data_IF_781947197538
#
_entry.id   IF_781947197538
#
_cell.length_a   1.000
_cell.length_b   1.000
_cell.length_c   1.000
_cell.angle_alpha   90.00
_cell.angle_beta   90.00
_cell.angle_gamma   90.00
#
_symmetry.space_group_name_H-M   'P 1'
#
loop_
_entity.id
_entity.type
_entity.pdbx_description
1 polymer ?
#
# COMPACT_ATOMS: atom_id res chain seq x y z
N UNK A 1 1.54 20.22 18.87
CA UNK A 1 1.93 18.64 17.82
C UNK A 1 2.98 19.21 16.58
N UNK A 2 4.24 18.93 16.22
CA UNK A 2 4.85 19.65 15.02
C UNK A 2 4.17 18.54 13.88
N UNK A 3 3.52 19.76 12.71
CA UNK A 3 3.48 19.04 11.75
C UNK A 3 3.99 18.04 11.23
N UNK A 4 3.78 16.79 10.61
CA UNK A 4 4.71 15.43 10.10
C UNK A 4 5.01 15.74 8.85
N UNK A 5 6.72 15.31 8.93
CA UNK A 5 7.28 15.47 7.48
C UNK A 5 6.83 14.80 6.53
N UNK A 6 6.86 15.21 5.44
CA UNK A 6 6.27 14.95 4.34
C UNK A 6 7.52 13.05 4.04
N UNK A 7 8.68 12.58 4.73
CA UNK A 7 9.13 11.45 5.25
C UNK A 7 8.23 10.65 6.42
N UNK A 8 8.00 11.02 7.28
CA UNK A 8 7.28 10.33 8.24
C UNK A 8 5.77 10.14 7.50
N UNK A 9 5.17 10.89 6.72
CA UNK A 9 4.45 10.10 5.93
C UNK A 9 4.52 9.19 4.76
N UNK A 10 5.99 8.83 4.20
CA UNK A 10 5.94 8.19 3.62
C UNK A 10 6.34 6.99 4.51
N UNK A 11 7.18 6.71 5.51
CA UNK A 11 7.10 5.82 6.42
C UNK A 11 6.19 5.05 6.77
N UNK A 12 4.74 5.80 6.99
CA UNK A 12 3.46 5.79 7.60
C UNK A 12 3.03 4.80 6.59
N UNK A 13 3.30 4.77 5.22
CA UNK A 13 3.01 4.03 3.59
C UNK A 13 3.43 2.87 3.74
N UNK A 14 4.34 3.12 3.97
CA UNK A 14 5.53 1.90 3.88
C UNK A 14 5.64 0.89 5.44
N UNK A 15 4.63 1.15 6.45
CA UNK A 15 4.13 0.25 7.27
C UNK A 15 3.26 -0.06 6.78
N UNK A 16 2.40 0.47 6.27
CA UNK A 16 0.93 0.20 5.49
C UNK A 16 1.42 -0.79 4.45
N UNK A 17 2.00 -0.95 3.59
CA UNK A 17 2.97 -1.62 2.38
C UNK A 17 2.98 -3.03 3.19
N UNK A 18 3.96 -2.91 4.33
CA UNK A 18 4.09 -4.27 4.77
C UNK A 18 3.44 -4.94 5.80
N UNK A 19 2.33 -4.04 6.39
CA UNK A 19 1.13 -4.72 7.29
C UNK A 19 0.68 -5.34 6.09
N UNK A 20 0.14 -4.75 4.35
CA UNK A 20 -0.94 -5.41 3.55
C UNK A 20 -0.29 -6.73 3.06
N UNK A 21 0.88 -6.76 2.68
CA UNK A 21 1.87 -7.62 2.36
C UNK A 21 2.02 -8.93 3.20
N UNK A 22 1.83 -8.46 4.63
CA UNK A 22 1.73 -9.65 6.05
C UNK A 22 0.23 -10.47 5.68
N UNK A 23 -0.85 -9.35 5.31
CA UNK A 23 -2.00 -9.77 5.28
C UNK A 23 -2.46 -10.97 4.06
N UNK A 24 -1.76 -10.45 2.87
CA UNK A 24 -1.71 -10.99 1.72
C UNK A 24 -0.81 -12.65 2.16
N UNK A 25 0.18 -12.76 3.06
CA UNK A 25 1.22 -13.82 3.13
C UNK A 25 0.43 -14.75 4.09
N UNK A 26 -0.55 -14.29 4.83
CA UNK A 26 -1.31 -15.03 5.73
C UNK A 26 -2.46 -15.35 5.39
N UNK A 27 -3.13 -14.40 4.56
CA UNK A 27 -4.75 -15.14 3.83
C UNK A 27 -4.75 -15.23 2.71
N UNK A 28 -3.97 -14.94 2.05
CA UNK A 28 -3.57 -15.31 0.66
C UNK A 28 -3.39 -16.50 0.14
N UNK A 29 -3.62 -16.79 -1.02
CA UNK A 29 -2.82 -18.32 -1.73
C UNK A 29 -1.52 -17.53 -2.59
N UNK A 30 -0.61 -18.09 -1.37
CA UNK A 30 0.94 -17.88 -2.24
C UNK A 30 1.01 -19.16 -2.86
N UNK A 31 0.69 -19.77 -3.54
CA UNK A 31 1.54 -21.27 -3.96
C UNK A 31 1.69 -20.98 -5.31
N UNK A 32 1.45 -19.89 -6.01
CA UNK A 32 2.08 -19.47 -7.25
C UNK A 32 3.38 -18.86 -7.23
N UNK A 33 4.09 -18.54 -6.18
CA UNK A 33 5.18 -17.80 -5.67
C UNK A 33 6.05 -17.90 -5.05
N UNK A 34 6.42 -19.06 -5.61
CA UNK A 34 7.66 -20.48 -5.65
C UNK A 34 9.04 -19.98 -5.81
N UNK A 35 9.35 -18.67 -5.90
CA UNK A 35 10.85 -18.24 -5.98
C UNK A 35 11.32 -17.49 -4.95
N UNK A 36 12.39 -17.16 -4.95
CA UNK A 36 12.97 -16.46 -3.74
C UNK A 36 12.57 -15.04 -3.63
N UNK A 37 12.46 -14.55 -4.68
CA UNK A 37 12.34 -13.01 -4.95
C UNK A 37 10.92 -12.66 -4.89
N UNK A 38 9.66 -13.76 -5.23
CA UNK A 38 8.58 -13.66 -5.43
C UNK A 38 8.23 -14.34 -4.26
N UNK A 39 8.86 -15.20 -3.31
CA UNK A 39 8.52 -15.88 -2.36
C UNK A 39 7.46 -14.84 -1.42
N UNK A 40 6.95 -15.53 -0.19
CA UNK A 40 6.10 -14.80 0.77
C UNK A 40 6.92 -13.85 1.60
N UNK A 41 8.41 -13.93 2.13
CA UNK A 41 9.42 -13.20 2.42
C UNK A 41 9.48 -12.22 1.64
N UNK A 42 9.87 -12.23 0.46
CA UNK A 42 10.31 -11.62 -0.73
C UNK A 42 9.38 -10.26 -1.02
N UNK A 43 7.98 -10.77 -0.85
CA UNK A 43 6.45 -9.67 -1.31
C UNK A 43 6.75 -8.58 0.09
N UNK A 44 6.88 -9.51 1.02
CA UNK A 44 6.82 -8.28 2.37
C UNK A 44 8.42 -7.43 2.46
N UNK A 45 9.32 -7.89 1.96
CA UNK A 45 10.06 -6.76 1.82
C UNK A 45 10.16 -5.33 1.30
N UNK A 46 9.67 -6.05 -0.22
CA UNK A 46 9.53 -5.27 -1.63
C UNK A 46 8.49 -4.59 -1.46
N UNK A 47 7.49 -4.36 -0.52
CA UNK A 47 6.23 -3.64 -0.33
C UNK A 47 6.60 -2.52 0.74
N UNK A 48 7.07 -2.49 1.61
CA UNK A 48 7.51 -1.34 2.33
C UNK A 48 8.01 -0.54 1.29
N UNK A 49 9.49 -0.94 1.15
CA UNK A 49 10.05 0.78 -0.10
C UNK A 49 9.00 0.96 -1.21
N UNK A 50 8.19 0.15 -1.88
CA UNK A 50 7.67 0.67 -2.55
C UNK A 50 6.01 1.05 -2.34
N UNK A 51 5.70 1.01 -1.28
CA UNK A 51 4.98 1.76 -0.56
C UNK A 51 5.08 2.84 -0.06
N UNK A 52 6.62 3.22 0.01
CA UNK A 52 7.21 4.29 0.44
C UNK A 52 7.21 4.98 -0.57
N UNK A 53 8.02 4.95 -1.44
CA UNK A 53 7.97 5.71 -2.43
C UNK A 53 6.30 6.09 -3.17
N UNK A 54 5.43 5.24 -3.34
CA UNK A 54 4.29 5.59 -3.24
C UNK A 54 3.86 6.60 -2.10
N UNK A 55 3.75 6.34 -1.44
CA UNK A 55 3.56 7.69 -0.02
C UNK A 55 3.94 8.75 -0.60
N UNK A 56 5.43 9.31 -0.74
CA UNK A 56 6.05 10.56 -1.07
C UNK A 56 5.26 10.85 -2.22
N UNK A 57 4.68 10.73 -2.87
CA UNK A 57 3.71 11.07 -4.08
C UNK A 57 2.39 11.60 -3.72
N UNK A 58 1.57 10.35 -2.96
CA UNK A 58 0.07 10.64 -3.19
C UNK A 58 -0.18 11.23 -1.35
N UNK A 59 0.99 11.04 -0.82
CA UNK A 59 0.76 11.49 0.82
C UNK A 59 0.11 12.66 1.13
N UNK A 60 -0.16 13.68 -0.06
CA UNK A 60 -0.72 15.21 0.48
C UNK A 60 -2.37 14.53 -0.16
N UNK A 61 -2.65 13.66 -0.51
CA UNK A 61 -4.15 13.45 -0.60
C UNK A 61 -4.78 13.11 0.78
N UNK A 62 -4.17 12.47 2.09
CA UNK A 62 -4.98 11.85 3.38
C UNK A 62 -4.30 12.93 4.55
N UNK A 63 -5.47 13.15 5.80
CA UNK A 63 -5.36 13.86 6.20
C UNK A 63 -6.16 14.91 6.23
N UNK A 64 -7.02 15.49 4.95
CA UNK A 64 -8.08 16.54 4.93
C UNK A 64 -8.95 16.44 6.11
N UNK A 65 -9.82 17.47 6.11
CA UNK A 65 -11.15 17.55 6.48
C UNK A 65 -12.23 17.42 5.41
N UNK A 66 -13.23 16.53 6.24
CA UNK A 66 -14.67 16.99 5.56
C UNK A 66 -14.59 15.63 4.26
N UNK A 67 -16.15 15.55 3.98
CA UNK A 67 -16.41 14.60 2.77
C UNK A 67 -15.00 14.33 1.49
N UNK A 68 -15.15 15.47 1.16
CA UNK A 68 -14.10 15.81 -0.30
C UNK A 68 -12.62 15.21 0.87
N UNK A 69 -12.08 15.40 1.84
CA UNK A 69 -10.68 14.96 2.06
C UNK A 69 -11.05 13.22 2.71
N UNK A 70 -12.21 12.27 2.48
CA UNK A 70 -12.50 11.21 2.40
C UNK A 70 -12.35 10.54 0.70
N UNK A 71 -12.99 11.60 -0.29
CA UNK A 71 -12.66 11.51 -1.51
C UNK A 71 -11.00 10.92 -1.73
N UNK A 72 -10.53 11.77 -1.56
CA UNK A 72 -9.07 11.93 -2.11
C UNK A 72 -8.22 11.12 -1.15
N UNK A 73 -8.14 10.76 -0.04
CA UNK A 73 -7.76 9.55 0.66
C UNK A 73 -8.16 8.28 -0.08
N UNK A 74 -9.65 7.91 -0.17
CA UNK A 74 -9.39 7.23 -1.12
C UNK A 74 -9.08 6.80 -2.71
N UNK A 75 -8.86 7.92 -3.34
CA UNK A 75 -8.03 7.71 -4.51
C UNK A 75 -7.09 8.20 -4.53
N UNK A 76 -6.34 8.47 -2.84
CA UNK A 76 -5.09 8.70 -2.88
C UNK A 76 -4.39 7.19 -2.15
N UNK A 77 -5.45 6.67 -1.63
CA UNK A 77 -4.94 4.70 -1.57
C UNK A 77 -5.25 3.89 -2.61
N UNK A 78 -5.86 3.81 -3.47
CA UNK A 78 -6.08 3.25 -4.81
C UNK A 78 -4.68 3.68 -5.67
N UNK A 79 -4.27 5.21 -5.53
CA UNK A 79 -3.30 5.13 -6.24
C UNK A 79 -2.07 4.94 -5.94
N UNK A 80 -1.50 5.19 -4.37
CA UNK A 80 -0.44 4.81 -3.99
C UNK A 80 -0.16 2.61 -3.85
N UNK A 81 -1.30 2.37 -3.93
CA UNK A 81 -1.36 1.08 -3.56
C UNK A 81 -0.69 0.57 -5.27
N UNK A 82 -1.62 0.92 -6.49
CA UNK A 82 -1.54 0.42 -7.49
C UNK A 82 0.35 1.02 -8.04
N UNK A 83 0.84 2.29 -7.65
CA UNK A 83 2.09 2.66 -7.59
C UNK A 83 2.85 1.74 -7.06
N UNK A 84 2.71 1.60 -6.04
CA UNK A 84 3.38 0.26 -4.84
C UNK A 84 3.64 -1.30 -5.45
N UNK A 85 2.35 -1.19 -5.87
CA UNK A 85 2.30 -2.83 -6.66
C UNK A 85 3.06 -2.47 -7.84
N UNK A 86 3.21 -1.39 -8.68
CA UNK A 86 3.99 -1.30 -10.07
C UNK A 86 5.46 -1.13 -9.91
N UNK A 87 5.95 -0.41 -8.56
CA UNK A 87 7.15 -0.67 -8.56
C UNK A 87 7.86 -1.91 -7.68
N UNK A 88 7.41 -2.10 -6.85
CA UNK A 88 7.39 -3.14 -6.11
C UNK A 88 7.42 -4.68 -7.52
N UNK A 89 7.01 -4.91 -8.66
CA UNK A 89 6.61 -5.81 -9.65
C UNK A 89 7.93 -5.05 -10.28
N UNK A 90 7.93 -4.03 -10.49
CA UNK A 90 9.13 -3.43 -11.27
C UNK A 90 10.40 -4.26 -11.04
N UNK A 91 10.65 -4.11 -9.39
CA UNK A 91 12.04 -4.65 -8.68
C UNK A 91 12.43 -6.53 -8.67
N UNK A 92 11.15 -6.71 -8.69
CA UNK A 92 11.05 -8.61 -9.00
C UNK A 92 11.09 -9.12 -10.41
N UNK A 93 10.45 -7.78 -11.11
CA UNK A 93 10.63 -8.23 -12.48
C UNK A 93 10.40 -6.96 -13.93
N UNK A 94 11.57 -6.54 -14.54
CA UNK A 94 11.09 -5.19 -14.84
C UNK A 94 10.39 -5.63 -16.04
N UNK A 95 10.07 -4.63 -16.63
CA UNK A 95 8.97 -4.41 -17.22
C UNK A 95 7.54 -5.16 -17.34
N UNK A 96 7.26 -6.41 -17.30
CA UNK A 96 6.32 -7.25 -16.88
C UNK A 96 5.60 -6.94 -15.68
N UNK A 97 6.51 -6.71 -14.30
CA UNK A 97 6.02 -6.91 -13.19
C UNK A 97 5.49 -5.60 -12.88
N UNK A 98 5.74 -4.48 -13.59
CA UNK A 98 5.08 -3.45 -13.39
C UNK A 98 3.19 -3.21 -14.25
N UNK A 99 3.26 -3.94 -15.21
CA UNK A 99 1.99 -4.16 -15.38
C UNK A 99 0.86 -5.07 -14.49
N UNK A 100 2.04 -6.37 -14.17
CA UNK A 100 1.25 -7.67 -13.95
C UNK A 100 0.77 -7.58 -12.37
N UNK A 101 1.90 -6.73 -11.50
CA UNK A 101 1.55 -6.69 -9.99
C UNK A 101 0.49 -5.66 -9.84
N UNK A 102 -0.33 -4.73 -10.14
CA UNK A 102 -1.29 -4.30 -9.83
C UNK A 102 -2.40 -5.19 -10.16
N UNK A 103 -2.70 -5.43 -11.46
CA UNK A 103 -4.06 -6.75 -11.38
C UNK A 103 -3.82 -8.12 -10.50
N UNK A 104 -2.31 -8.78 -10.22
CA UNK A 104 -2.41 -9.61 -9.33
C UNK A 104 -2.74 -9.43 -7.93
N UNK A 105 -2.35 -8.05 -7.35
CA UNK A 105 -2.79 -7.45 -6.10
C UNK A 105 -4.27 -7.14 -6.29
N UNK A 106 -5.02 -6.95 -7.45
CA UNK A 106 -6.66 -6.78 -7.25
C UNK A 106 -7.25 -7.97 -7.34
N UNK A 107 -6.88 -8.50 -7.75
CA UNK A 107 -7.22 -10.30 -8.24
C UNK A 107 -7.36 -11.46 -6.78
N UNK A 108 -6.33 -11.19 -6.45
CA UNK A 108 -6.38 -11.70 -4.75
C UNK A 108 -6.56 -10.89 -3.70
N UNK A 109 -7.27 -9.56 -3.96
CA UNK A 109 -8.07 -8.67 -3.05
C UNK A 109 -9.81 -9.14 -3.07
N UNK A 110 -9.81 -9.41 -4.95
CA UNK A 110 -11.12 -9.87 -5.13
C UNK A 110 -11.67 -11.83 -4.52
N UNK A 111 -10.11 -12.48 -4.56
CA UNK A 111 -10.33 -13.87 -4.26
C UNK A 111 -10.57 -14.14 -2.89
N UNK A 112 -9.75 -13.23 -1.81
CA UNK A 112 -9.91 -13.14 -0.30
C UNK A 112 -9.91 -11.75 0.29
N UNK A 113 -11.22 -11.19 0.10
CA UNK A 113 -11.94 -10.06 0.78
C UNK A 113 -11.14 -9.63 2.26
N UNK A 114 -10.80 -10.38 3.04
CA UNK A 114 -10.09 -9.91 3.92
C UNK A 114 -8.74 -9.58 3.91
N UNK A 115 -7.98 -9.75 3.10
CA UNK A 115 -6.66 -8.54 2.74
C UNK A 115 -7.45 -7.26 1.79
N UNK A 116 -8.19 -7.18 1.38
CA UNK A 116 -8.74 -5.74 1.00
C UNK A 116 -9.39 -5.04 2.14
N UNK A 117 -10.33 -5.84 3.28
CA UNK A 117 -10.99 -5.40 4.60
C UNK A 117 -9.34 -4.55 5.18
N UNK A 118 -8.18 -5.28 5.13
CA UNK A 118 -7.36 -4.98 6.31
C UNK A 118 -6.47 -3.54 5.55
N UNK A 119 -6.16 -3.99 4.41
CA UNK A 119 -5.85 -2.62 3.56
C UNK A 119 -6.84 -1.59 3.74
N UNK A 120 -8.26 -1.17 3.24
CA UNK A 120 -9.24 -0.34 3.82
C UNK A 120 -9.21 -0.23 5.47
N UNK A 121 -9.05 -0.53 6.00
CA UNK A 121 -8.66 -0.63 7.63
C UNK A 121 -7.41 0.53 7.56
N UNK A 122 -6.38 0.01 7.49
CA UNK A 122 -5.08 0.44 7.31
C UNK A 122 -5.23 1.52 6.90
N UNK A 123 -5.48 2.19 5.90
CA UNK A 123 -5.81 3.04 4.69
C UNK A 123 -6.48 4.40 5.47
N UNK A 124 -7.80 4.06 5.93
CA UNK A 124 -8.65 4.90 6.79
C UNK A 124 -8.12 5.60 8.43
N UNK A 125 -7.03 3.99 9.14
CA UNK A 125 -5.85 4.99 10.00
C UNK A 125 -5.05 5.58 9.78
N UNK A 126 -4.33 5.52 8.81
CA UNK A 126 -3.46 6.15 8.46
C UNK A 126 -4.24 7.85 8.24
N UNK A 127 -5.46 7.62 7.08
CA UNK A 127 -5.97 9.41 6.89
C UNK A 127 -6.51 10.01 8.47
N UNK A 128 -6.88 9.00 9.29
CA UNK A 128 -7.39 9.47 10.53
C UNK A 128 -6.01 10.22 11.32
N UNK A 129 -5.13 9.63 11.42
CA UNK A 129 -3.63 9.37 12.27
C UNK A 129 -2.93 10.78 11.63
N UNK A 130 -3.00 11.20 10.07
CA UNK A 130 -2.62 12.00 9.50
C UNK A 130 -3.87 13.44 9.95
N UNK A 131 -5.13 13.19 9.89
CA UNK A 131 -6.23 14.51 10.36
C UNK A 131 -5.94 14.49 11.34
N UNK A 132 -5.68 13.93 12.40
CA UNK A 132 -5.30 13.91 13.93
C UNK A 132 -4.65 14.99 13.96
N UNK A 133 -3.31 14.84 13.46
CA UNK A 133 -1.95 15.57 13.33
C UNK A 133 -1.69 16.98 12.40
N UNK A 134 -2.88 17.17 11.44
CA UNK A 134 -2.91 18.81 11.00
C UNK A 134 -4.09 19.20 11.97
N UNK A 135 -5.06 18.92 12.68
CA UNK A 135 -6.15 19.52 13.30
C UNK A 135 -4.79 20.07 15.01
#
# INVERSE_FOLDING_TARGET
MTRPARKDIAVAFGLVGILTAFALVVFGDLRELHDPWTGPIGVVIIAGPSAWMAGFLFGGMFGQQGAMGWGLALLGACLSTLLGAAIGGTIVLPLFGTIIAPFALLDQAIAHPTIALVWLCLMAVLHLALLKSKG
#
